data_IF_435546910972
#
_entry.id   IF_435546910972
#
_cell.length_a   1.000
_cell.length_b   1.000
_cell.length_c   1.000
_cell.angle_alpha   90.00
_cell.angle_beta   90.00
_cell.angle_gamma   90.00
#
_symmetry.space_group_name_H-M   'P 1'
#
loop_
_entity.id
_entity.type
_entity.pdbx_description
1 polymer ?
#
# COMPACT_ATOMS: atom_id res chain seq x y z
N UNK A 1 -2.00 15.78 -9.04
CA UNK A 1 -2.60 14.99 -7.17
C UNK A 1 -3.47 14.03 -7.95
N UNK A 2 -3.00 12.85 -7.76
CA UNK A 2 -3.97 11.56 -8.02
C UNK A 2 -4.74 11.05 -6.75
N UNK A 3 -6.20 11.09 -7.07
CA UNK A 3 -6.60 10.40 -6.38
C UNK A 3 -7.02 8.66 -5.86
N UNK A 4 -6.79 7.87 -5.21
CA UNK A 4 -7.11 7.05 -5.29
C UNK A 4 -7.46 6.30 -4.04
N UNK A 5 -8.29 5.16 -4.50
CA UNK A 5 -9.18 4.61 -3.37
C UNK A 5 -8.30 2.83 -3.25
N UNK A 6 -7.89 2.84 -2.25
CA UNK A 6 -6.98 1.95 -1.68
C UNK A 6 -7.59 0.42 -0.73
N UNK A 7 -7.97 -0.11 -1.04
CA UNK A 7 -9.09 -1.55 -0.43
C UNK A 7 -7.83 -2.61 -0.11
N UNK A 8 -7.59 -2.70 1.35
CA UNK A 8 -6.91 -3.72 1.82
C UNK A 8 -7.77 -4.73 2.87
N UNK A 9 -7.39 -5.68 2.15
CA UNK A 9 -8.17 -6.72 2.83
C UNK A 9 -7.29 -7.94 3.27
N UNK A 10 -7.65 -8.63 4.71
CA UNK A 10 -7.41 -9.61 5.20
C UNK A 10 -8.73 -10.85 5.40
N UNK A 11 -8.30 -12.29 5.74
CA UNK A 11 -9.50 -12.82 5.78
C UNK A 11 -10.41 -12.27 6.66
N UNK A 12 -9.96 -11.38 7.86
CA UNK A 12 -11.04 -10.90 9.20
C UNK A 12 -11.13 -9.55 8.70
N UNK A 13 -10.52 -8.64 8.27
CA UNK A 13 -10.42 -7.44 8.13
C UNK A 13 -10.44 -7.20 6.43
N UNK A 14 -11.62 -6.04 6.66
CA UNK A 14 -11.18 -5.46 5.42
C UNK A 14 -11.33 -3.85 5.17
N UNK A 15 -10.38 -3.18 4.92
CA UNK A 15 -10.34 -1.03 5.23
C UNK A 15 -10.50 -0.87 3.64
N UNK A 16 -11.34 0.06 3.59
CA UNK A 16 -11.16 1.35 2.50
C UNK A 16 -10.79 2.53 2.67
N UNK A 17 -9.64 2.90 1.88
CA UNK A 17 -8.95 4.68 2.48
C UNK A 17 -8.95 5.25 1.01
N UNK A 18 -9.82 6.47 0.90
CA UNK A 18 -9.29 7.67 -0.14
C UNK A 18 -8.02 8.29 0.06
N UNK A 19 -7.04 8.39 -0.31
CA UNK A 19 -5.97 8.71 -0.32
C UNK A 19 -5.59 9.66 -1.67
N UNK A 20 -4.87 10.73 -1.61
CA UNK A 20 -4.01 11.24 -2.65
C UNK A 20 -2.88 11.30 -3.12
N UNK A 21 -2.16 11.34 -3.92
CA UNK A 21 -0.58 10.99 -4.25
C UNK A 21 -0.08 11.28 -5.62
N UNK A 22 0.94 12.02 -5.62
CA UNK A 22 1.49 12.31 -6.32
C UNK A 22 2.28 11.31 -7.42
N UNK A 23 2.27 11.66 -8.81
CA UNK A 23 3.61 10.68 -9.60
C UNK A 23 5.10 10.23 -8.84
N UNK A 24 5.20 11.07 -7.96
CA UNK A 24 6.65 11.13 -7.21
C UNK A 24 6.37 9.87 -6.39
N UNK A 25 5.01 10.06 -5.66
CA UNK A 25 5.20 9.18 -4.46
C UNK A 25 4.89 7.86 -5.03
N UNK A 26 4.20 7.51 -6.23
CA UNK A 26 3.80 6.31 -6.69
C UNK A 26 5.25 5.69 -7.38
N UNK A 27 6.23 6.54 -8.19
CA UNK A 27 7.56 6.14 -8.20
C UNK A 27 8.40 5.87 -7.06
N UNK A 28 8.13 6.19 -6.06
CA UNK A 28 8.93 6.28 -4.04
C UNK A 28 8.27 4.56 -3.94
N UNK A 29 7.38 4.04 -4.17
CA UNK A 29 6.43 2.84 -3.72
C UNK A 29 7.23 1.49 -4.98
N UNK A 30 7.38 2.31 -6.34
CA UNK A 30 7.87 0.89 -7.15
C UNK A 30 9.39 1.01 -6.75
N UNK A 31 10.39 1.94 -6.35
CA UNK A 31 11.50 1.82 -5.84
C UNK A 31 11.77 1.22 -4.83
N UNK A 32 10.79 1.21 -3.56
CA UNK A 32 10.58 0.71 -2.64
C UNK A 32 10.54 -0.71 -2.66
N UNK A 33 9.89 -1.39 -3.22
CA UNK A 33 9.19 -2.67 -3.77
C UNK A 33 10.15 -3.19 -4.49
N UNK A 34 10.80 -2.58 -5.45
CA UNK A 34 12.19 -2.88 -6.10
C UNK A 34 12.96 -2.89 -5.30
N UNK A 35 13.43 -2.54 -4.13
CA UNK A 35 14.74 -2.43 -3.51
C UNK A 35 14.59 -3.80 -2.37
N UNK A 36 13.37 -3.91 -1.96
CA UNK A 36 12.93 -4.72 -1.32
C UNK A 36 13.01 -6.23 -2.04
N UNK A 37 12.55 -6.34 -2.82
CA UNK A 37 12.29 -7.51 -3.69
C UNK A 37 14.55 -8.11 -3.96
N UNK A 38 15.19 -6.89 -4.42
CA UNK A 38 16.18 -7.12 -4.54
C UNK A 38 16.93 -7.71 -3.80
N UNK A 39 16.38 -7.65 -2.02
CA UNK A 39 17.38 -8.28 -1.01
C UNK A 39 17.82 -7.23 0.18
N UNK A 40 16.64 -6.60 -0.25
CA UNK A 40 16.80 -5.73 1.37
C UNK A 40 15.53 -6.82 2.39
N UNK A 41 15.83 -6.34 3.71
CA UNK A 41 15.24 -6.94 4.48
C UNK A 41 13.98 -6.32 4.72
N UNK A 42 13.72 -5.21 4.85
CA UNK A 42 12.43 -4.59 5.14
C UNK A 42 12.58 -3.07 4.34
N UNK A 43 11.18 -3.43 3.89
CA UNK A 43 10.67 -2.18 2.84
C UNK A 43 9.92 -1.15 3.71
N UNK A 44 9.49 0.27 3.00
CA UNK A 44 8.56 0.73 4.09
C UNK A 44 8.55 1.87 3.00
N UNK A 45 6.32 2.10 3.10
CA UNK A 45 6.13 2.82 1.97
C UNK A 45 4.90 3.96 2.83
N UNK A 46 5.19 5.16 2.47
CA UNK A 46 3.75 5.57 3.19
C UNK A 46 2.99 7.00 2.14
N UNK A 47 1.82 7.48 2.18
CA UNK A 47 1.39 8.25 1.54
C UNK A 47 1.95 9.76 1.85
N UNK A 48 1.34 9.62 3.56
CA UNK A 48 1.78 10.78 4.34
C UNK A 48 2.09 10.64 5.78
N UNK A 49 2.23 11.79 6.63
CA UNK A 49 2.59 11.12 7.77
C UNK A 49 0.96 10.61 8.67
N UNK A 50 1.25 9.56 9.98
CA UNK A 50 0.13 9.65 10.62
C UNK A 50 -0.36 10.45 11.13
N UNK A 51 -1.68 10.97 11.74
CA UNK A 51 -1.80 11.78 12.28
C UNK A 51 -2.22 12.92 11.94
N UNK A 52 -2.16 13.28 10.67
CA UNK A 52 -2.55 14.79 9.99
C UNK A 52 -4.29 14.47 9.71
N UNK A 53 -4.74 15.08 10.40
CA UNK A 53 -6.59 15.15 10.66
C UNK A 53 -6.55 15.99 9.24
N UNK A 54 -6.09 16.21 8.32
CA UNK A 54 -6.80 16.87 6.66
C UNK A 54 -6.53 15.70 6.18
N UNK A 55 -5.50 14.46 6.00
CA UNK A 55 -5.53 13.42 5.14
C UNK A 55 -5.06 12.38 5.52
N UNK A 56 -5.54 10.96 4.69
CA UNK A 56 -5.56 9.88 5.68
C UNK A 56 -4.39 9.59 5.27
N UNK A 57 -3.41 8.43 6.64
CA UNK A 57 -2.45 8.37 5.96
C UNK A 57 -2.27 6.64 5.87
N UNK A 58 -1.88 5.96 4.49
CA UNK A 58 -1.74 4.47 4.07
C UNK A 58 -0.77 4.24 3.85
N UNK A 59 -0.46 3.06 4.44
CA UNK A 59 1.22 2.63 4.78
C UNK A 59 1.60 0.95 4.93
N UNK A 60 2.58 0.58 3.99
CA UNK A 60 2.62 -0.40 4.07
C UNK A 60 4.32 -0.73 4.19
N UNK A 61 4.64 -1.65 5.21
CA UNK A 61 5.82 -2.40 5.54
C UNK A 61 5.94 -4.00 5.09
N UNK A 62 7.30 -4.33 4.68
CA UNK A 62 7.31 -5.38 3.63
C UNK A 62 8.15 -5.58 4.43
N UNK A 63 7.90 -7.22 4.73
CA UNK A 63 9.05 -8.39 5.57
C UNK A 63 9.26 -9.46 4.79
N UNK A 64 10.42 -10.67 4.48
CA UNK A 64 10.70 -11.36 4.28
C UNK A 64 10.03 -12.35 5.48
N UNK A 65 9.11 -13.25 5.27
CA UNK A 65 9.04 -14.58 6.25
C UNK A 65 10.00 -15.60 6.27
N UNK A 66 10.63 -15.69 5.25
CA UNK A 66 11.40 -17.11 5.09
C UNK A 66 12.25 -16.34 3.52
N UNK A 67 12.85 -18.06 3.33
CA UNK A 67 13.73 -17.72 2.28
C UNK A 67 13.43 -18.17 0.89
N UNK A 68 12.00 -18.56 0.90
CA UNK A 68 11.19 -19.33 0.18
C UNK A 68 10.11 -18.03 -0.96
N UNK A 69 10.46 -16.88 -0.65
CA UNK A 69 9.50 -16.04 -1.33
C UNK A 69 8.53 -15.70 -0.45
N UNK A 70 8.08 -15.95 0.35
CA UNK A 70 6.81 -15.78 1.22
C UNK A 70 7.44 -13.98 1.66
N UNK A 71 6.00 -13.18 1.72
CA UNK A 71 6.14 -12.26 2.24
C UNK A 71 5.08 -11.62 3.37
N UNK A 72 5.27 -11.16 4.25
CA UNK A 72 3.68 -10.51 4.72
C UNK A 72 4.23 -8.85 4.58
N UNK A 73 3.18 -8.25 4.50
CA UNK A 73 2.87 -6.93 4.33
C UNK A 73 2.02 -6.08 5.62
N UNK A 74 2.15 -5.53 6.61
CA UNK A 74 2.20 -4.75 7.62
C UNK A 74 1.44 -3.19 6.82
N UNK A 75 0.03 -3.55 7.00
CA UNK A 75 -0.87 -2.23 6.48
C UNK A 75 -1.42 -1.53 7.65
N UNK A 76 -0.90 0.15 7.34
CA UNK A 76 -1.62 0.75 8.47
C UNK A 76 -2.62 1.42 7.37
N UNK A 77 -3.75 1.84 7.79
CA UNK A 77 -4.80 2.72 7.30
C UNK A 77 -5.86 3.51 8.00
N UNK A 78 -5.55 4.61 7.79
CA UNK A 78 -6.64 5.70 8.96
C UNK A 78 -7.83 5.71 8.23
N UNK A 79 -8.49 6.04 8.24
CA UNK A 79 -9.87 5.74 7.89
C UNK A 79 -10.73 7.04 8.44
N UNK A 80 -11.20 7.84 7.36
CA UNK A 80 -12.56 8.51 7.03
C UNK A 80 -14.09 8.54 8.09
N UNK A 81 -13.92 8.83 9.63
CA UNK A 81 -14.93 9.07 10.40
C UNK A 81 -16.03 10.37 9.87
N UNK A 82 -15.40 11.28 8.78
CA UNK A 82 -16.34 12.12 8.52
C UNK A 82 -16.12 13.44 8.87
N UNK A 83 -14.99 13.35 9.55
CA UNK A 83 -14.37 14.60 10.55
C UNK A 83 -12.60 14.89 10.32
N UNK A 84 -12.17 13.20 11.15
CA UNK A 84 -11.26 13.40 11.53
C UNK A 84 -10.29 12.25 10.96
N UNK A 85 -9.26 12.12 10.14
CA UNK A 85 -8.59 10.79 9.64
C UNK A 85 -8.04 10.30 10.48
N UNK A 86 -6.94 11.46 11.60
CA UNK A 86 -6.47 10.57 12.79
C UNK A 86 -7.11 9.90 14.36
N UNK A 87 -8.72 9.74 13.62
CA UNK A 87 -9.60 9.20 14.78
C UNK A 87 -9.47 7.79 15.07
N UNK A 88 -10.12 7.63 13.31
CA UNK A 88 -9.85 5.72 13.38
C UNK A 88 -8.88 5.62 12.60
N UNK A 89 -8.47 3.85 12.82
CA UNK A 89 -7.75 3.26 11.76
C UNK A 89 -7.86 1.88 11.97
N UNK A 90 -6.74 1.16 11.23
CA UNK A 90 -6.87 0.08 11.50
C UNK A 90 -5.20 -0.63 11.51
N UNK A 91 -4.73 -1.53 11.63
CA UNK A 91 -3.40 -2.14 11.34
C UNK A 91 -3.34 -3.61 11.40
N UNK A 92 -3.01 -4.27 9.92
CA UNK A 92 -3.03 -5.64 9.92
C UNK A 92 -1.54 -6.73 8.97
N UNK A 93 -1.68 -7.71 9.06
CA UNK A 93 -0.98 -8.19 8.11
C UNK A 93 -1.72 -9.15 7.09
N UNK A 94 -1.22 -8.65 5.46
CA UNK A 94 -1.45 -9.60 4.48
C UNK A 94 -0.10 -10.44 4.10
N UNK A 95 -0.71 -11.35 3.82
CA UNK A 95 0.66 -12.34 3.08
C UNK A 95 0.55 -12.40 1.22
N UNK A 96 1.70 -12.14 0.93
CA UNK A 96 2.06 -12.76 -0.64
C UNK A 96 2.96 -13.44 -0.85
N UNK A 97 3.33 -13.64 -2.35
CA UNK A 97 4.70 -14.05 -2.43
C UNK A 97 5.36 -13.13 -3.90
N UNK A 98 6.88 -13.44 -3.46
CA UNK A 98 7.80 -12.25 -4.71
C UNK A 98 7.12 -12.53 -5.99
N UNK A 99 6.94 -13.19 -7.07
CA UNK A 99 6.16 -13.00 -8.38
C UNK A 99 4.91 -12.08 -7.95
N UNK A 100 4.05 -12.38 -7.59
CA UNK A 100 3.06 -11.72 -7.38
C UNK A 100 3.05 -9.85 -6.77
N UNK A 101 4.12 -10.07 -6.12
CA UNK A 101 4.47 -8.57 -5.69
C UNK A 101 5.32 -8.03 -6.35
N UNK A 102 6.06 -9.15 -7.23
CA UNK A 102 6.86 -8.22 -8.71
C UNK A 102 5.69 -7.46 -9.65
N UNK A 103 4.65 -8.92 -9.68
CA UNK A 103 3.66 -8.59 -10.95
C UNK A 103 2.99 -6.88 -10.56
N UNK A 104 2.58 -7.03 -9.43
CA UNK A 104 1.75 -5.83 -8.80
C UNK A 104 3.06 -4.71 -9.17
N UNK A 105 3.98 -4.81 -8.81
CA UNK A 105 5.03 -3.69 -8.85
C UNK A 105 4.81 -3.20 -10.62
N UNK A 106 5.28 -3.67 -11.32
CA UNK A 106 5.03 -3.86 -13.06
C UNK A 106 4.16 -2.81 -13.50
N UNK A 107 2.87 -3.03 -12.70
CA UNK A 107 1.89 -2.36 -13.13
C UNK A 107 1.51 -1.19 -12.65
N UNK A 108 2.46 -0.72 -11.42
CA UNK A 108 1.91 0.71 -10.69
C UNK A 108 1.97 1.82 -11.38
N UNK A 109 2.45 2.03 -12.40
CA UNK A 109 3.27 3.24 -13.72
C UNK A 109 1.72 3.25 -14.24
N UNK A 110 0.62 2.68 -14.25
CA UNK A 110 -0.91 2.62 -14.84
C UNK A 110 -1.42 3.82 -13.66
N UNK A 111 -1.27 3.99 -12.87
CA UNK A 111 -1.82 4.38 -11.68
C UNK A 111 -1.58 6.31 -12.52
N UNK A 112 -0.45 6.28 -12.87
CA UNK A 112 0.10 7.79 -13.05
C UNK A 112 -0.81 8.25 -14.20
N UNK A 113 -1.08 7.25 -15.26
CA UNK A 113 -1.78 7.78 -16.13
C UNK A 113 -3.14 8.70 -15.78
N UNK A 114 -3.73 8.77 -14.77
CA UNK A 114 -5.02 8.85 -14.11
C UNK A 114 -6.10 8.61 -15.01
N UNK A 115 -6.19 7.34 -15.21
CA UNK A 115 -7.85 6.41 -15.84
C UNK A 115 -8.56 6.65 -15.53
N UNK A 116 -9.78 7.04 -14.99
CA UNK A 116 -10.95 6.87 -13.95
C UNK A 116 -11.14 5.32 -14.26
N UNK A 117 -10.99 4.53 -13.20
CA UNK A 117 -11.72 3.35 -12.97
C UNK A 117 -9.87 2.08 -13.49
N UNK A 118 -9.10 2.87 -13.73
CA UNK A 118 -7.95 2.00 -13.70
C UNK A 118 -7.33 1.22 -12.16
N UNK A 119 -7.38 -0.06 -12.30
CA UNK A 119 -7.24 -1.32 -10.77
C UNK A 119 -6.12 -1.56 -10.96
N UNK A 120 -5.47 -1.36 -10.53
CA UNK A 120 -4.36 -2.77 -9.44
C UNK A 120 -4.26 -3.52 -8.56
N UNK A 121 -4.43 -4.29 -8.72
CA UNK A 121 -4.32 -5.77 -7.81
C UNK A 121 -3.14 -6.38 -7.11
N UNK A 122 -3.03 -6.52 -5.72
CA UNK A 122 -2.07 -7.18 -5.26
C UNK A 122 -2.84 -8.45 -4.62
N UNK A 123 -2.38 -9.70 -5.31
CA UNK A 123 -3.01 -10.94 -4.70
C UNK A 123 -2.47 -11.39 -3.66
N UNK A 124 -3.34 -11.68 -2.73
CA UNK A 124 -2.79 -11.91 -0.95
C UNK A 124 -3.61 -13.14 -0.70
N UNK A 125 -3.02 -13.95 0.41
CA UNK A 125 -3.74 -15.43 0.85
C UNK A 125 -3.44 -15.16 2.52
#
# INVERSE_FOLDING_TARGET
MIELTVECSSPIITATSEIYVSDSLIDELISEITRFLNGSKEGFWANEERGDASTACVSFRFFREDALGHIAIEVFAELDDGGDYSKHNCCFFVRTEYGLLMNFCDHLDQLKNGSVGCEIRLNCF
#
